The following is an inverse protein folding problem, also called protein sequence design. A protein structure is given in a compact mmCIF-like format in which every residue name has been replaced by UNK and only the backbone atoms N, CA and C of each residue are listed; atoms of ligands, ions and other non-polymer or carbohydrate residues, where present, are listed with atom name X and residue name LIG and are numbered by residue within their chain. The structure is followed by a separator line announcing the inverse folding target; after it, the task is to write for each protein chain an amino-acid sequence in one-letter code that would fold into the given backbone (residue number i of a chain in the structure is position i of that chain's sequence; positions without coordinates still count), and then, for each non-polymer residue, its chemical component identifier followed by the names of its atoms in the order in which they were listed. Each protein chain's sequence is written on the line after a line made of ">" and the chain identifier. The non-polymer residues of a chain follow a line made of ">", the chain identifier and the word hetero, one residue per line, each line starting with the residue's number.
data_IF_057029034278
#
_entry.id   IF_057029034278
#
_cell.length_a   1.000
_cell.length_b   1.000
_cell.length_c   1.000
_cell.angle_alpha   90.00
_cell.angle_beta   90.00
_cell.angle_gamma   90.00
#
_symmetry.space_group_name_H-M   'P 1'
#
loop_
_entity.id
_entity.type
_entity.pdbx_description
1 polymer ?
#
# COMPACT_ATOMS: atom_id res chain seq x y z
N UNK A 1 39.33 -11.60 8.65
CA UNK A 1 38.81 -10.19 8.11
C UNK A 1 38.13 -9.51 9.08
N UNK A 2 38.69 -8.69 9.81
CA UNK A 2 38.27 -7.53 10.62
C UNK A 2 36.45 -6.94 9.77
N UNK A 3 35.47 -7.05 10.61
CA UNK A 3 34.65 -6.36 10.10
C UNK A 3 34.70 -4.86 10.05
N UNK A 4 35.54 -4.34 9.50
CA UNK A 4 35.26 -2.57 8.95
C UNK A 4 34.51 -2.51 8.95
N UNK A 5 33.55 -1.65 9.46
CA UNK A 5 32.06 -1.04 9.62
C UNK A 5 31.43 -0.92 8.39
N UNK A 6 30.95 -1.37 7.09
CA UNK A 6 30.29 -1.17 6.03
C UNK A 6 30.01 0.37 5.93
N UNK A 7 30.33 1.45 5.52
CA UNK A 7 29.60 2.17 4.71
C UNK A 7 28.53 1.79 3.93
N UNK A 8 27.52 2.89 4.21
CA UNK A 8 26.13 2.73 3.25
C UNK A 8 25.88 4.11 3.41
N UNK A 9 25.51 4.69 2.13
CA UNK A 9 25.14 5.44 1.54
C UNK A 9 23.78 5.50 1.24
N UNK A 10 22.58 6.07 1.74
CA UNK A 10 20.73 5.80 1.17
C UNK A 10 20.64 7.44 0.65
N UNK A 11 19.94 7.23 -0.05
CA UNK A 11 19.86 9.03 -0.96
C UNK A 11 18.12 8.62 -0.20
N UNK A 12 17.80 9.64 -0.01
CA UNK A 12 16.08 9.62 0.68
C UNK A 12 15.75 9.47 1.94
N UNK A 13 15.68 10.20 2.98
CA UNK A 13 15.29 10.21 3.95
C UNK A 13 13.53 10.21 4.36
N UNK A 14 12.84 9.69 3.48
CA UNK A 14 11.30 9.50 3.84
C UNK A 14 11.64 8.00 4.73
N UNK A 15 10.15 7.14 4.74
CA UNK A 15 10.03 5.92 5.83
C UNK A 15 11.09 5.17 5.18
N UNK A 16 10.88 4.92 3.81
CA UNK A 16 11.83 3.61 3.23
C UNK A 16 13.32 3.82 3.61
N UNK A 17 13.49 5.09 3.51
CA UNK A 17 15.18 4.98 3.59
C UNK A 17 15.51 4.66 5.26
N UNK A 18 14.47 5.43 5.89
CA UNK A 18 14.61 5.37 7.32
C UNK A 18 14.65 4.32 8.23
N UNK A 19 13.61 3.27 7.77
CA UNK A 19 13.50 2.08 7.83
C UNK A 19 15.06 1.14 7.24
N UNK A 20 15.33 1.19 6.41
CA UNK A 20 16.50 0.88 5.69
C UNK A 20 17.78 1.37 6.52
N UNK A 21 17.82 2.63 6.85
CA UNK A 21 19.39 3.11 7.90
C UNK A 21 18.93 2.15 9.52
N UNK A 22 17.48 2.22 9.79
CA UNK A 22 17.79 1.77 11.20
C UNK A 22 18.06 0.30 11.49
N UNK A 23 17.89 -0.78 10.59
CA UNK A 23 17.97 -1.96 9.97
C UNK A 23 19.78 -1.83 10.02
N UNK A 24 20.32 -0.86 9.06
CA UNK A 24 21.26 -1.19 8.45
C UNK A 24 22.75 -1.06 9.62
N UNK A 25 21.92 0.64 10.87
CA UNK A 25 22.53 0.76 11.75
C UNK A 25 22.60 -0.95 12.92
N UNK A 26 21.75 -1.09 13.25
CA UNK A 26 21.31 -2.20 14.02
C UNK A 26 22.22 -3.70 13.22
N UNK A 27 22.67 -3.93 12.15
CA UNK A 27 23.44 -4.82 11.65
C UNK A 27 25.16 -4.15 12.05
N UNK A 28 25.70 -3.01 12.44
CA UNK A 28 26.80 -2.89 12.55
C UNK A 28 27.04 -1.95 11.45
N UNK A 29 26.65 -1.47 9.95
CA UNK A 29 26.62 -0.70 8.94
C UNK A 29 26.79 0.65 9.57
N UNK A 30 27.67 1.48 9.12
CA UNK A 30 27.63 3.21 9.37
C UNK A 30 27.30 3.81 8.13
N UNK A 31 25.24 4.37 8.79
CA UNK A 31 24.84 4.62 7.63
C UNK A 31 24.76 6.13 7.54
N UNK A 32 24.90 6.82 6.26
CA UNK A 32 24.69 8.32 5.77
C UNK A 32 23.42 8.16 5.07
N UNK A 33 22.50 9.27 5.58
CA UNK A 33 21.42 9.13 4.91
C UNK A 33 21.48 10.66 4.47
N UNK A 34 20.67 11.34 2.93
CA UNK A 34 21.17 12.22 2.58
C UNK A 34 19.42 12.43 1.96
N UNK A 35 19.14 13.84 2.19
CA UNK A 35 17.38 13.91 1.46
C UNK A 35 17.99 15.44 0.94
N UNK A 36 17.01 15.75 0.10
CA UNK A 36 17.18 17.10 -0.43
C UNK A 36 16.35 17.83 -0.15
N UNK A 37 15.33 17.84 0.81
CA UNK A 37 14.80 18.38 1.78
C UNK A 37 15.33 17.81 3.12
N UNK A 38 16.12 19.01 3.95
CA UNK A 38 16.38 18.69 5.27
C UNK A 38 15.07 18.54 6.83
N UNK A 39 14.09 19.36 5.70
CA UNK A 39 13.17 19.48 6.59
C UNK A 39 11.99 18.51 6.70
N UNK A 40 12.34 17.40 5.77
CA UNK A 40 11.41 16.34 5.13
C UNK A 40 9.99 16.90 5.25
N UNK A 41 9.48 18.01 4.75
CA UNK A 41 8.27 18.43 4.94
C UNK A 41 7.83 17.93 3.67
N UNK A 42 6.16 18.31 3.33
CA UNK A 42 5.92 17.84 2.01
C UNK A 42 6.11 16.54 0.88
N UNK A 43 6.48 15.91 1.70
CA UNK A 43 7.23 14.56 1.02
C UNK A 43 6.11 13.66 1.65
N UNK A 44 6.01 12.27 0.10
CA UNK A 44 5.38 11.24 0.72
C UNK A 44 4.95 10.83 1.75
N UNK A 45 5.83 10.95 2.70
CA UNK A 45 6.04 10.28 3.78
C UNK A 45 5.40 11.06 4.61
N UNK A 46 5.55 12.68 5.17
CA UNK A 46 4.81 13.62 5.73
C UNK A 46 3.61 13.64 5.77
N UNK A 47 2.73 13.34 4.29
CA UNK A 47 1.35 13.70 3.70
C UNK A 47 0.47 12.18 3.77
N UNK A 48 1.00 10.88 4.41
CA UNK A 48 0.29 9.82 4.04
C UNK A 48 -0.84 9.60 4.82
N UNK A 49 -2.14 8.79 5.53
CA UNK A 49 -3.05 8.52 5.79
C UNK A 49 -2.30 7.81 6.40
N UNK A 50 -1.18 7.60 7.30
CA UNK A 50 -1.00 6.94 8.49
C UNK A 50 -1.41 4.91 8.20
N UNK A 51 -1.83 4.46 7.50
CA UNK A 51 -2.58 3.11 7.25
C UNK A 51 -1.29 2.04 6.72
N UNK A 52 -1.32 0.91 7.65
CA UNK A 52 -0.42 -0.23 6.87
C UNK A 52 -1.42 -1.47 6.66
N UNK A 53 -1.47 -1.88 4.91
CA UNK A 53 -2.85 -2.09 4.36
C UNK A 53 -2.17 -3.46 3.78
N UNK A 54 -2.15 -4.67 4.88
CA UNK A 54 -2.23 -6.06 4.11
C UNK A 54 -3.13 -6.28 3.28
N UNK A 55 -4.34 -5.72 3.30
CA UNK A 55 -5.32 -5.85 2.54
C UNK A 55 -5.09 -5.84 0.63
N UNK A 56 -4.09 -4.94 0.75
CA UNK A 56 -3.88 -4.46 -0.80
C UNK A 56 -2.84 -5.89 -1.71
N UNK A 57 -3.09 -6.80 -1.81
CA UNK A 57 -2.55 -7.98 -2.43
C UNK A 57 -2.70 -7.71 -4.00
N UNK A 58 -3.62 -7.14 -4.48
CA UNK A 58 -3.76 -7.02 -5.72
C UNK A 58 -3.27 -5.81 -6.35
N UNK A 59 -2.24 -5.58 -7.15
CA UNK A 59 -1.41 -5.08 -7.60
C UNK A 59 -1.94 -3.86 -8.96
N UNK A 60 -1.16 -2.75 -8.50
CA UNK A 60 -2.47 -1.55 -9.26
C UNK A 60 -2.46 -1.97 -10.86
N UNK A 61 -2.02 -2.58 -11.52
CA UNK A 61 -1.99 -3.03 -12.63
C UNK A 61 -2.77 -4.29 -12.41
N UNK A 62 -4.32 -4.56 -12.50
CA UNK A 62 -5.24 -5.62 -12.39
C UNK A 62 -6.08 -5.47 -13.59
N UNK A 63 -6.67 -6.48 -13.73
CA UNK A 63 -7.46 -6.45 -14.74
C UNK A 63 -9.06 -4.94 -14.70
N UNK A 64 -9.91 -4.43 -15.51
CA UNK A 64 -10.65 -3.29 -15.28
C UNK A 64 -9.82 -2.28 -15.01
N UNK A 65 -8.85 -1.89 -14.61
CA UNK A 65 -8.18 -1.11 -14.14
C UNK A 65 -7.90 -0.01 -15.36
N UNK A 66 -7.92 -0.32 -16.29
CA UNK A 66 -7.70 0.33 -17.70
C UNK A 66 -8.39 1.28 -18.30
N UNK A 67 -9.90 0.56 -18.73
CA UNK A 67 -11.15 0.73 -18.48
C UNK A 67 -11.85 2.00 -17.75
N UNK A 68 -11.39 1.51 -16.50
CA UNK A 68 -11.68 2.26 -15.23
C UNK A 68 -10.90 3.71 -15.38
N UNK A 69 -9.46 3.73 -15.65
CA UNK A 69 -8.42 4.92 -15.94
C UNK A 69 -8.71 5.87 -17.21
N UNK A 70 -9.93 5.28 -18.35
CA UNK A 70 -10.22 5.55 -19.33
C UNK A 70 -11.29 6.83 -18.99
N UNK A 71 -12.27 5.85 -18.37
CA UNK A 71 -13.31 6.76 -17.84
C UNK A 71 -13.07 7.97 -16.75
N UNK A 72 -11.94 8.02 -15.84
CA UNK A 72 -11.24 8.86 -14.95
C UNK A 72 -10.63 9.88 -15.59
N UNK A 73 -10.38 9.59 -16.88
CA UNK A 73 -9.33 10.88 -17.46
C UNK A 73 -10.55 11.64 -18.11
N UNK A 74 -11.44 11.36 -18.74
CA UNK A 74 -12.21 12.28 -18.97
C UNK A 74 -13.22 12.55 -18.04
N UNK A 75 -13.00 12.45 -16.82
CA UNK A 75 -13.91 13.35 -15.37
C UNK A 75 -12.26 14.12 -14.80
N UNK A 76 -12.93 15.94 -15.09
CA UNK A 76 -11.91 16.46 -14.39
C UNK A 76 -11.94 16.35 -13.11
N UNK A 77 -12.70 16.28 -12.19
CA UNK A 77 -12.32 16.13 -10.61
C UNK A 77 -12.00 14.14 -10.25
N UNK A 78 -11.50 13.70 -11.28
CA UNK A 78 -10.96 12.40 -10.77
C UNK A 78 -9.81 12.38 -10.58
N UNK A 79 -9.48 11.38 -9.42
CA UNK A 79 -8.36 11.13 -8.87
C UNK A 79 -6.64 10.80 -10.26
N UNK A 80 -6.92 10.43 -10.89
CA UNK A 80 -6.10 10.08 -11.73
C UNK A 80 -6.20 10.91 -12.88
N UNK A 81 -5.21 11.53 -13.30
CA UNK A 81 -4.84 12.35 -14.79
C UNK A 81 -3.72 12.30 -15.19
N UNK A 82 -3.61 11.95 -16.21
CA UNK A 82 -2.60 11.41 -17.07
C UNK A 82 -2.47 13.00 -18.56
N UNK A 83 -1.57 13.54 -18.43
CA UNK A 83 -1.64 14.43 -19.21
C UNK A 83 -0.84 14.33 -20.41
N UNK A 84 -1.71 13.56 -21.66
CA UNK A 84 -0.83 13.05 -23.02
C UNK A 84 0.13 13.96 -23.22
N UNK A 85 1.02 13.43 -23.45
CA UNK A 85 2.30 13.76 -24.29
C UNK A 85 2.84 13.33 -25.32
N UNK A 86 3.46 13.49 -26.08
CA UNK A 86 3.94 12.84 -27.23
C UNK A 86 5.35 12.42 -26.75
N UNK A 87 5.25 11.58 -25.47
CA UNK A 87 6.95 10.94 -25.11
C UNK A 87 7.05 9.29 -25.15
N UNK A 88 7.58 8.99 -26.09
CA UNK A 88 8.32 7.60 -26.32
C UNK A 88 7.82 6.81 -24.76
N UNK A 89 8.64 7.26 -23.95
CA UNK A 89 8.76 6.68 -22.75
C UNK A 89 7.56 6.54 -21.94
N UNK A 90 6.87 7.29 -22.18
CA UNK A 90 5.32 7.43 -21.55
C UNK A 90 4.48 6.23 -21.72
N UNK A 91 4.44 5.92 -23.52
CA UNK A 91 3.98 5.44 -24.17
C UNK A 91 4.60 3.79 -23.92
N UNK A 92 5.61 3.54 -23.91
CA UNK A 92 6.17 2.39 -23.57
C UNK A 92 5.62 1.75 -22.35
N UNK A 93 5.63 3.03 -21.24
CA UNK A 93 5.10 2.49 -19.71
C UNK A 93 3.97 2.09 -19.49
N UNK A 94 3.21 2.94 -20.85
CA UNK A 94 1.26 2.77 -20.83
C UNK A 94 0.90 1.10 -21.52
N UNK A 95 2.20 0.61 -22.36
CA UNK A 95 1.97 -0.03 -22.83
C UNK A 95 2.03 -1.52 -21.86
N UNK A 96 3.51 -1.39 -21.27
CA UNK A 96 3.43 -2.15 -20.44
C UNK A 96 2.55 -2.31 -19.16
N UNK A 97 2.46 -1.32 -18.77
CA UNK A 97 0.82 -1.34 -17.55
C UNK A 97 -0.15 -1.68 -18.63
N UNK A 98 -0.51 -1.30 -19.27
CA UNK A 98 -1.88 -2.37 -20.25
C UNK A 98 -1.61 -3.93 -20.18
N UNK A 99 -0.55 -4.48 -20.57
CA UNK A 99 0.05 -6.04 -20.80
C UNK A 99 0.15 -6.43 -19.26
N UNK A 100 0.07 -5.66 -18.50
CA UNK A 100 0.52 -6.77 -16.91
C UNK A 100 -1.04 -6.58 -16.35
N UNK A 101 -1.98 -5.45 -16.87
CA UNK A 101 -3.39 -5.43 -16.00
C UNK A 101 -4.25 -6.58 -16.51
N UNK A 102 -4.00 -8.04 -16.01
CA UNK A 102 -4.85 -8.91 -16.73
C UNK A 102 -4.62 -9.91 -14.72
N UNK A 103 -5.27 -10.54 -14.94
CA UNK A 103 -5.74 -11.60 -13.79
C UNK A 103 -4.59 -12.99 -13.69
N UNK A 104 -3.62 -13.50 -14.83
CA UNK A 104 -2.42 -14.07 -14.33
C UNK A 104 -1.99 -13.40 -13.52
N UNK A 105 -1.35 -11.76 -13.98
CA UNK A 105 0.00 -10.56 -13.22
C UNK A 105 -1.04 -10.72 -11.32
N UNK A 106 -1.86 -10.53 -11.57
CA UNK A 106 -2.56 -10.67 -10.31
C UNK A 106 -2.36 -12.40 -9.28
N UNK A 107 -2.49 -13.16 -10.18
CA UNK A 107 -2.65 -14.33 -9.56
C UNK A 107 -1.09 -14.50 -9.02
N UNK A 108 -0.26 -14.05 -10.21
CA UNK A 108 1.08 -14.38 -10.09
C UNK A 108 1.78 -13.47 -8.56
N UNK A 109 1.24 -12.56 -8.17
CA UNK A 109 2.09 -11.43 -7.58
C UNK A 109 0.68 -11.36 -5.99
N UNK A 110 0.30 -12.04 -5.74
CA UNK A 110 -0.74 -11.81 -5.03
C UNK A 110 0.02 -12.09 -3.96
N UNK A 111 0.42 -13.31 -3.53
CA UNK A 111 0.98 -14.33 -2.63
C UNK A 111 2.64 -13.50 -2.22
N UNK A 112 3.42 -12.72 -3.32
CA UNK A 112 4.77 -11.96 -2.89
C UNK A 112 4.02 -10.94 -2.15
N UNK A 113 2.94 -9.89 -2.36
CA UNK A 113 2.46 -8.73 -1.95
C UNK A 113 1.85 -9.19 -0.57
N UNK A 114 0.91 -9.93 -0.51
CA UNK A 114 0.50 -10.66 1.09
C UNK A 114 1.65 -10.54 1.87
N UNK A 115 2.58 -11.29 1.08
CA UNK A 115 4.14 -11.60 2.43
C UNK A 115 4.53 -10.69 2.51
N UNK A 116 4.86 -9.61 1.75
CA UNK A 116 5.44 -8.57 2.03
C UNK A 116 4.51 -7.83 2.57
N UNK A 117 3.70 -7.74 2.64
CA UNK A 117 2.34 -6.25 3.58
C UNK A 117 2.45 -6.98 4.74
N UNK A 118 2.16 -8.13 5.41
CA UNK A 118 2.11 -8.98 6.46
C UNK A 118 3.15 -8.93 7.33
N UNK A 119 4.51 -9.17 6.59
CA UNK A 119 6.07 -9.05 6.89
C UNK A 119 6.05 -7.38 7.45
N UNK A 120 6.14 -6.61 6.59
CA UNK A 120 5.37 -5.05 7.35
C UNK A 120 5.10 -4.46 7.83
N UNK A 121 3.40 -5.37 8.31
CA UNK A 121 3.15 -5.22 9.24
C UNK A 121 3.81 -5.58 10.44
N UNK A 122 3.83 -6.94 10.73
CA UNK A 122 4.76 -7.15 11.74
C UNK A 122 5.57 -6.61 12.21
N UNK A 123 6.90 -6.06 11.19
CA UNK A 123 7.98 -5.28 11.40
C UNK A 123 7.31 -3.68 12.00
N UNK A 124 6.34 -3.43 11.83
CA UNK A 124 5.78 -1.99 12.49
C UNK A 124 4.92 -2.35 14.03
N UNK A 125 4.91 -2.85 14.00
CA UNK A 125 4.50 -3.67 15.27
C UNK A 125 5.75 -3.56 16.54
N UNK A 126 6.49 -4.34 15.83
CA UNK A 126 8.46 -4.33 16.81
C UNK A 126 8.65 -2.67 16.58
N UNK A 127 9.08 -2.23 15.74
CA UNK A 127 9.01 -0.70 15.87
C UNK A 127 8.37 0.13 16.73
N UNK A 128 6.98 0.13 16.55
CA UNK A 128 6.15 0.86 17.65
C UNK A 128 6.81 0.40 19.05
N UNK A 129 7.05 -0.83 19.28
CA UNK A 129 7.05 -1.37 20.96
C UNK A 129 8.90 -0.78 21.37
N UNK A 130 9.81 -0.64 20.31
CA UNK A 130 10.99 -0.03 20.03
C UNK A 130 11.44 1.41 20.18
N UNK A 131 10.71 1.95 19.19
CA UNK A 131 10.79 3.77 19.38
C UNK A 131 10.03 4.45 19.75
N UNK A 132 8.40 3.49 20.84
CA UNK A 132 7.93 4.45 21.31
C UNK A 132 6.68 5.41 20.64
N UNK A 133 6.08 5.22 19.31
CA UNK A 133 5.31 6.13 18.93
C UNK A 133 3.70 5.23 18.61
N UNK A 134 2.69 6.00 18.69
CA UNK A 134 1.30 5.27 18.36
C UNK A 134 0.80 4.66 17.08
N UNK A 135 0.83 2.93 17.42
CA UNK A 135 0.18 2.32 16.29
C UNK A 135 -1.26 1.75 16.65
N UNK A 136 -2.18 2.40 15.97
CA UNK A 136 -3.58 1.38 16.02
C UNK A 136 -3.73 0.12 15.14
N UNK A 137 -4.21 -0.86 15.85
CA UNK A 137 -4.58 -2.09 15.61
C UNK A 137 -5.73 -2.10 15.17
N UNK A 138 -6.85 -1.67 14.79
CA UNK A 138 -8.39 -1.08 14.47
C UNK A 138 -8.80 -2.24 13.80
N UNK A 139 -7.81 -2.48 12.56
CA UNK A 139 -8.77 -3.02 11.24
C UNK A 139 -9.02 -2.04 10.40
N UNK A 140 -9.64 -2.40 9.24
CA UNK A 140 -9.94 -1.48 8.17
C UNK A 140 -11.63 -1.62 7.97
N UNK A 141 -12.24 -1.34 7.88
CA UNK A 141 -13.48 -1.42 7.43
C UNK A 141 -13.92 -1.10 5.24
N UNK A 142 -14.20 -2.05 4.95
CA UNK A 142 -14.68 -1.55 3.24
C UNK A 142 -16.28 -1.29 3.21
N UNK A 143 -16.56 0.12 3.57
CA UNK A 143 -18.20 0.30 3.58
C UNK A 143 -18.70 -0.27 1.98
N UNK A 144 -19.86 -0.63 1.92
CA UNK A 144 -20.12 -1.26 0.64
C UNK A 144 -21.87 -0.37 1.16
N UNK A 145 -22.14 0.47 -0.20
CA UNK A 145 -23.54 1.08 -0.19
C UNK A 145 -24.59 0.39 -1.35
N UNK A 146 -24.25 -0.73 -1.74
CA UNK A 146 -24.63 -1.74 -2.84
C UNK A 146 -24.64 -3.06 -2.37
N UNK A 147 -25.28 -3.76 -2.70
CA UNK A 147 -25.06 -5.22 -2.30
C UNK A 147 -24.34 -5.67 -3.45
N UNK A 148 -23.94 -4.89 -5.07
CA UNK A 148 -23.47 -5.64 -6.04
C UNK A 148 -21.96 -5.24 -5.27
N UNK A 149 -21.55 -3.75 -4.92
CA UNK A 149 -20.62 -3.90 -4.47
C UNK A 149 -19.79 -4.49 -3.24
N UNK A 150 -21.12 -5.24 -2.25
CA UNK A 150 -20.75 -6.02 -1.25
C UNK A 150 -20.28 -7.00 -1.66
N UNK A 151 -20.66 -7.82 -2.88
CA UNK A 151 -20.24 -8.94 -3.55
C UNK A 151 -19.40 -8.82 -4.10
N UNK A 152 -18.42 -7.64 -4.71
CA UNK A 152 -17.40 -7.42 -5.26
C UNK A 152 -16.37 -7.43 -4.15
N UNK A 153 -16.39 -6.73 -3.08
CA UNK A 153 -15.91 -6.78 -1.84
C UNK A 153 -15.54 -8.26 -1.29
N UNK A 154 -17.16 -9.00 -0.98
CA UNK A 154 -16.98 -10.52 -0.82
C UNK A 154 -16.11 -11.09 -1.84
N UNK A 155 -15.47 -11.15 -2.83
CA UNK A 155 -14.66 -11.92 -3.57
C UNK A 155 -13.17 -11.53 -2.90
N UNK A 156 -12.89 -10.10 -3.24
CA UNK A 156 -11.41 -9.92 -2.30
C UNK A 156 -11.10 -10.07 -1.15
N UNK A 157 -12.37 -10.38 -0.32
CA UNK A 157 -12.18 -10.89 1.25
C UNK A 157 -11.84 -12.45 1.30
N UNK A 158 -12.28 -12.95 0.25
CA UNK A 158 -12.25 -14.19 -0.42
C UNK A 158 -10.95 -14.56 -1.26
N UNK A 159 -10.61 -13.76 -1.69
CA UNK A 159 -8.77 -13.97 -2.30
C UNK A 159 -7.87 -13.91 -0.94
N UNK A 160 -7.94 -12.50 -0.19
CA UNK A 160 -7.51 -12.17 1.13
C UNK A 160 -6.92 -13.35 1.78
N UNK A 161 -8.23 -14.00 2.34
CA UNK A 161 -7.92 -15.15 3.03
C UNK A 161 -7.04 -16.46 2.66
N UNK A 162 -7.13 -16.44 1.05
CA UNK A 162 -6.68 -17.25 0.50
C UNK A 162 -4.89 -17.07 0.87
N UNK A 163 -4.46 -15.95 0.86
CA UNK A 163 -3.16 -15.20 0.61
C UNK A 163 -2.78 -15.29 2.25
N UNK A 164 -3.75 -15.57 3.25
CA UNK A 164 -3.26 -15.15 4.79
C UNK A 164 -3.81 -13.92 5.09
N UNK A 165 -4.30 -13.19 5.00
CA UNK A 165 -5.27 -11.97 5.00
C UNK A 165 -6.62 -12.14 6.23
N UNK A 166 -6.35 -11.53 7.03
CA UNK A 166 -7.69 -11.91 7.90
C UNK A 166 -8.86 -10.75 7.38
N UNK A 167 -10.08 -11.25 6.82
CA UNK A 167 -10.81 -10.50 5.97
C UNK A 167 -12.46 -11.32 6.24
N UNK A 168 -13.19 -10.64 7.00
CA UNK A 168 -14.58 -11.09 7.14
C UNK A 168 -15.60 -10.38 6.68
N UNK A 169 -16.52 -10.40 5.97
CA UNK A 169 -17.70 -10.16 5.10
C UNK A 169 -19.13 -9.91 6.20
N UNK A 170 -19.37 -8.48 6.63
CA UNK A 170 -19.71 -7.73 7.62
C UNK A 170 -21.17 -7.71 7.08
N UNK A 171 -22.36 -7.98 7.82
CA UNK A 171 -23.54 -7.39 7.60
C UNK A 171 -23.76 -6.09 8.31
N UNK A 172 -24.87 -4.78 8.35
CA UNK A 172 -25.06 -3.98 8.55
C UNK A 172 -25.14 -3.96 10.01
N UNK A 173 -25.80 -5.36 10.91
CA UNK A 173 -25.35 -5.77 12.08
C UNK A 173 -24.26 -5.82 13.24
N UNK A 174 -23.42 -6.60 12.36
CA UNK A 174 -21.60 -6.57 12.43
C UNK A 174 -21.06 -5.29 12.16
N UNK A 175 -21.45 -4.38 11.24
CA UNK A 175 -20.71 -2.93 11.18
C UNK A 175 -21.11 -2.14 12.16
N UNK A 176 -21.60 -2.25 13.20
CA UNK A 176 -22.65 -1.50 14.05
C UNK A 176 -22.05 -2.05 15.58
N UNK A 177 -21.53 -3.45 15.69
CA UNK A 177 -21.29 -3.97 16.56
C UNK A 177 -19.10 -3.64 16.69
N UNK A 178 -19.02 -3.07 15.42
CA UNK A 178 -17.59 -3.19 15.34
C UNK A 178 -17.42 -1.18 15.24
N UNK A 179 -18.10 -0.78 14.86
CA UNK A 179 -18.56 0.86 14.83
C UNK A 179 -20.13 1.38 15.21
N UNK A 180 -19.72 1.40 16.64
CA UNK A 180 -21.37 2.12 17.10
C UNK A 180 -21.73 3.24 16.60
N UNK A 181 -20.58 4.32 16.33
CA UNK A 181 -21.17 5.26 16.21
C UNK A 181 -21.10 5.79 14.51
N UNK A 182 -21.26 4.29 13.67
CA UNK A 182 -21.59 4.70 12.43
C UNK A 182 -23.15 4.97 12.40
N UNK A 183 -22.39 6.08 11.27
CA UNK A 183 -24.10 6.85 10.83
C UNK A 183 -24.20 6.36 9.07
N UNK A 184 -23.25 6.07 8.39
CA UNK A 184 -23.89 5.80 7.22
C UNK A 184 -24.98 4.89 6.95
N UNK A 185 -25.16 4.81 6.07
CA UNK A 185 -26.45 3.58 5.39
C UNK A 185 -24.85 2.77 4.28
N UNK A 186 -25.31 1.23 5.04
CA UNK A 186 -24.62 0.17 4.61
C UNK A 186 -24.96 -1.23 5.23
#
# INVERSE_FOLDING_TARGET
>A
VSRDSQEVLIVGGGVIGLCCGWYLSKAGCRVTIIDRDPSRKSACSDENAGMIVPSHFIPLAAPGVISQGLKWMLNSKSPFYMRPRLDPALWSWCWKFYRHSNASHVENSKCLLSAMSLESRRLFLELADELDFDLATRGLLMLCQTEAGLEEEAKVAAMGREVGVDAEVCDAVRVRELDPDIQMDV
#
